data_IF_621268043138
#
_entry.id   IF_621268043138
#
_cell.length_a   1.000
_cell.length_b   1.000
_cell.length_c   1.000
_cell.angle_alpha   90.00
_cell.angle_beta   90.00
_cell.angle_gamma   90.00
#
_symmetry.space_group_name_H-M   'P 1'
#
loop_
_entity.id
_entity.type
_entity.pdbx_description
1 polymer ?
#
# COMPACT_ATOMS: atom_id res chain seq x y z
N UNK A 1 8.76 -29.03 -7.32
CA UNK A 1 6.82 -28.86 -7.84
C UNK A 1 5.94 -27.43 -7.14
N UNK A 2 6.58 -27.04 -5.70
CA UNK A 2 6.15 -25.46 -5.63
C UNK A 2 7.20 -24.34 -6.12
N UNK A 3 8.17 -24.91 -6.28
CA UNK A 3 9.16 -24.33 -6.09
C UNK A 3 9.93 -23.89 -7.65
N UNK A 4 9.63 -24.64 -8.67
CA UNK A 4 9.78 -24.24 -9.99
C UNK A 4 8.19 -23.39 -10.30
N UNK A 5 6.77 -24.04 -10.11
CA UNK A 5 5.98 -23.14 -9.89
C UNK A 5 6.17 -21.48 -9.82
N UNK A 6 6.51 -20.86 -8.69
CA UNK A 6 7.11 -19.98 -8.36
C UNK A 6 7.90 -18.96 -8.79
N UNK A 7 9.11 -19.96 -9.56
CA UNK A 7 10.02 -19.94 -10.68
C UNK A 7 9.55 -18.91 -11.79
N UNK A 8 8.45 -20.06 -12.27
CA UNK A 8 7.86 -19.32 -13.49
C UNK A 8 7.04 -18.22 -13.57
N UNK A 9 6.44 -18.27 -12.36
CA UNK A 9 5.59 -16.76 -12.31
C UNK A 9 6.50 -15.81 -12.20
N UNK A 10 7.25 -15.46 -11.45
CA UNK A 10 8.55 -14.53 -11.63
C UNK A 10 9.21 -14.32 -13.23
N UNK A 11 8.96 -15.46 -13.53
CA UNK A 11 9.85 -15.28 -15.63
C UNK A 11 8.84 -14.75 -16.04
N UNK A 12 7.33 -15.20 -15.75
CA UNK A 12 6.24 -14.77 -16.50
C UNK A 12 6.15 -13.33 -15.92
N UNK A 13 6.15 -13.13 -15.20
CA UNK A 13 6.27 -11.45 -14.87
C UNK A 13 7.19 -10.61 -15.01
N UNK A 14 8.26 -10.75 -15.00
CA UNK A 14 9.94 -10.42 -15.91
C UNK A 14 9.53 -10.53 -17.53
N UNK A 15 8.65 -10.81 -17.72
CA UNK A 15 8.50 -11.58 -19.36
C UNK A 15 7.55 -10.28 -19.80
N UNK A 16 6.32 -10.54 -18.98
CA UNK A 16 5.16 -9.42 -19.39
C UNK A 16 5.12 -8.17 -19.06
N UNK A 17 6.71 -7.96 -18.18
CA UNK A 17 6.20 -5.94 -17.52
C UNK A 17 7.64 -5.62 -18.58
N UNK A 18 8.46 -6.69 -18.95
CA UNK A 18 9.57 -5.76 -19.80
C UNK A 18 9.50 -6.05 -21.20
N UNK A 19 8.69 -7.16 -22.18
CA UNK A 19 9.01 -7.39 -23.54
C UNK A 19 7.91 -8.14 -24.00
N UNK A 20 7.02 -8.28 -23.87
CA UNK A 20 5.25 -8.36 -24.57
C UNK A 20 5.70 -9.83 -25.50
N UNK A 21 6.50 -10.77 -24.78
CA UNK A 21 6.69 -12.06 -25.21
C UNK A 21 5.64 -13.08 -24.63
N UNK A 22 5.26 -13.75 -25.91
CA UNK A 22 4.58 -15.03 -25.95
C UNK A 22 4.89 -16.11 -25.42
N UNK A 23 3.98 -17.24 -24.57
CA UNK A 23 4.21 -18.62 -24.59
C UNK A 23 5.58 -19.38 -25.04
N UNK A 24 5.24 -19.53 -26.00
CA UNK A 24 6.13 -20.11 -26.66
C UNK A 24 7.67 -19.92 -26.47
N UNK A 25 7.88 -18.59 -26.70
CA UNK A 25 9.09 -17.98 -26.44
C UNK A 25 9.66 -17.95 -25.06
N UNK A 26 8.96 -17.82 -23.88
CA UNK A 26 9.12 -18.71 -22.30
C UNK A 26 9.38 -20.17 -22.62
N UNK A 27 8.80 -20.71 -23.69
CA UNK A 27 9.02 -22.03 -23.09
C UNK A 27 10.64 -22.73 -23.48
N UNK A 28 11.47 -21.62 -24.53
CA UNK A 28 12.28 -22.05 -24.80
C UNK A 28 13.57 -20.93 -24.20
N UNK A 29 13.41 -20.18 -23.22
CA UNK A 29 14.17 -19.18 -22.37
C UNK A 29 14.13 -19.88 -20.94
N UNK A 30 13.42 -20.74 -20.66
CA UNK A 30 13.85 -21.36 -19.30
C UNK A 30 13.65 -22.92 -18.81
N UNK A 31 13.34 -23.30 -20.48
CA UNK A 31 13.27 -25.08 -20.27
C UNK A 31 12.32 -25.76 -19.42
N UNK A 32 11.45 -25.12 -19.03
CA UNK A 32 10.46 -25.75 -18.23
C UNK A 32 9.11 -25.98 -18.66
N UNK A 33 8.86 -27.49 -18.55
CA UNK A 33 7.36 -28.27 -19.23
C UNK A 33 6.26 -27.02 -19.13
N UNK A 34 5.74 -27.28 -20.52
CA UNK A 34 4.45 -26.37 -20.97
C UNK A 34 3.46 -26.22 -19.79
N UNK A 35 2.81 -27.28 -19.47
CA UNK A 35 2.16 -27.29 -18.08
C UNK A 35 2.55 -26.41 -17.25
N UNK A 36 3.69 -27.01 -16.48
CA UNK A 36 4.57 -26.09 -15.75
C UNK A 36 4.05 -24.59 -16.26
N UNK A 37 4.55 -24.04 -16.98
CA UNK A 37 3.86 -22.39 -17.90
C UNK A 37 2.90 -22.53 -17.52
N UNK A 38 1.72 -23.09 -17.91
CA UNK A 38 0.18 -22.66 -17.94
C UNK A 38 -0.37 -22.91 -16.51
N UNK A 39 0.37 -23.65 -15.50
CA UNK A 39 -0.09 -23.08 -14.03
C UNK A 39 0.51 -22.06 -13.32
N UNK A 40 1.55 -21.82 -13.58
CA UNK A 40 2.21 -20.14 -13.52
C UNK A 40 1.31 -19.23 -14.03
N UNK A 41 0.87 -18.94 -15.38
CA UNK A 41 0.36 -18.02 -16.03
C UNK A 41 -0.86 -17.78 -15.56
N UNK A 42 -1.41 -19.05 -14.67
CA UNK A 42 -2.76 -18.98 -14.15
C UNK A 42 -2.52 -18.37 -13.12
N UNK A 43 -2.09 -18.91 -12.12
CA UNK A 43 -1.13 -17.81 -10.76
C UNK A 43 -0.73 -16.64 -11.06
N UNK A 44 -0.08 -16.13 -12.12
CA UNK A 44 0.23 -15.16 -12.29
C UNK A 44 -0.94 -14.02 -12.83
N UNK A 45 -1.93 -15.11 -13.60
CA UNK A 45 -3.29 -14.52 -13.95
C UNK A 45 -4.39 -13.44 -12.42
N UNK A 46 -4.30 -14.74 -11.59
CA UNK A 46 -5.16 -14.56 -10.75
C UNK A 46 -4.17 -13.34 -9.60
N UNK A 47 -2.89 -13.28 -9.30
CA UNK A 47 -2.29 -12.16 -9.00
C UNK A 47 -2.50 -11.02 -9.28
N UNK A 48 -2.86 -10.70 -10.67
CA UNK A 48 -2.71 -10.08 -11.73
C UNK A 48 -4.11 -9.41 -11.28
N UNK A 49 -5.04 -10.12 -11.52
CA UNK A 49 -6.46 -9.80 -11.41
C UNK A 49 -6.50 -8.90 -9.84
N UNK A 50 -5.94 -9.54 -8.65
CA UNK A 50 -6.06 -9.39 -7.51
C UNK A 50 -5.68 -7.52 -7.12
N UNK A 51 -4.54 -7.47 -7.59
CA UNK A 51 -3.42 -6.37 -7.91
C UNK A 51 -4.43 -5.15 -8.74
N UNK A 52 -5.19 -5.73 -10.08
CA UNK A 52 -5.66 -4.68 -10.56
C UNK A 52 -6.98 -4.32 -9.62
N UNK A 53 -7.81 -5.03 -9.06
CA UNK A 53 -8.96 -4.53 -8.13
C UNK A 53 -8.53 -4.01 -7.17
N UNK A 54 -6.70 -4.60 -6.09
CA UNK A 54 -7.14 -3.69 -5.34
C UNK A 54 -6.62 -2.11 -5.93
N UNK A 55 -5.64 -2.22 -7.06
CA UNK A 55 -5.25 -1.09 -7.45
C UNK A 55 -6.58 -0.10 -7.75
N UNK A 56 -7.53 -0.55 -8.37
CA UNK A 56 -8.99 0.15 -8.99
C UNK A 56 -9.06 0.79 -7.91
N UNK A 57 -9.38 -0.09 -6.63
CA UNK A 57 -10.44 0.49 -5.43
C UNK A 57 -9.63 1.73 -4.50
N UNK A 58 -8.32 1.48 -4.44
CA UNK A 58 -7.22 2.25 -4.27
C UNK A 58 -7.12 3.70 -4.69
N UNK A 59 -7.49 3.61 -6.14
CA UNK A 59 -7.82 5.13 -7.19
C UNK A 59 -8.83 5.70 -6.63
N UNK A 60 -9.78 5.06 -6.59
CA UNK A 60 -11.75 5.33 -6.27
C UNK A 60 -11.66 5.88 -5.22
N UNK A 61 -11.08 5.15 -4.25
CA UNK A 61 -11.06 5.79 -2.70
C UNK A 61 -10.37 7.38 -3.00
N UNK A 62 -9.35 7.35 -3.53
CA UNK A 62 -8.35 8.47 -3.50
C UNK A 62 -9.66 9.75 -4.23
N UNK A 63 -10.22 9.32 -5.35
CA UNK A 63 -10.35 10.50 -6.47
C UNK A 63 -10.70 11.71 -5.38
N UNK A 64 -10.86 12.95 -5.87
CA UNK A 64 -11.69 13.81 -4.94
C UNK A 64 -13.00 13.84 -4.83
N UNK A 65 -13.49 14.05 -3.80
CA UNK A 65 -14.74 14.06 -3.43
C UNK A 65 -15.15 15.60 -2.33
N UNK A 66 -15.88 15.21 -0.94
CA UNK A 66 -15.82 16.18 -0.04
C UNK A 66 -14.56 16.15 1.05
N UNK A 67 -13.80 15.33 0.64
CA UNK A 67 -12.13 15.52 0.70
C UNK A 67 -11.43 15.45 -0.35
N UNK A 68 -10.20 16.72 -1.00
CA UNK A 68 -9.55 16.70 -1.93
C UNK A 68 -8.70 15.31 -1.34
N UNK A 69 -8.04 15.37 -2.87
CA UNK A 69 -6.90 14.14 -3.10
C UNK A 69 -5.69 14.34 -1.96
N UNK A 70 -5.20 16.05 -1.69
CA UNK A 70 -4.14 15.98 -0.83
C UNK A 70 -4.37 15.51 0.20
N UNK A 71 -5.58 15.89 0.86
CA UNK A 71 -5.87 16.00 1.78
C UNK A 71 -6.21 14.03 2.65
N UNK A 72 -6.62 13.28 1.76
CA UNK A 72 -7.02 11.70 1.89
C UNK A 72 -5.53 11.63 1.70
N UNK A 73 -4.17 12.30 1.11
CA UNK A 73 -3.11 11.79 1.07
C UNK A 73 -2.29 11.60 2.26
N UNK A 74 -2.53 12.80 2.93
CA UNK A 74 -1.98 12.89 4.39
C UNK A 74 -2.71 11.84 5.71
N UNK A 75 -4.16 12.23 4.92
CA UNK A 75 -4.87 10.55 5.84
C UNK A 75 -3.88 9.24 5.86
N UNK A 76 -3.64 9.16 4.77
CA UNK A 76 -3.33 7.79 4.18
C UNK A 76 -1.59 7.77 4.48
N UNK A 77 -0.85 8.48 4.07
CA UNK A 77 0.25 8.93 4.86
C UNK A 77 0.48 8.70 6.51
N UNK A 78 -0.12 9.35 7.36
CA UNK A 78 -0.72 9.04 8.53
C UNK A 78 -1.08 7.49 9.03
N UNK A 79 -1.49 7.21 8.49
CA UNK A 79 -2.15 5.94 8.48
C UNK A 79 -1.03 4.25 8.21
N UNK A 80 0.07 5.14 7.01
CA UNK A 80 0.92 3.94 6.98
C UNK A 80 2.55 4.12 7.81
N UNK A 81 2.61 5.71 8.31
CA UNK A 81 3.35 5.66 9.49
C UNK A 81 2.80 4.81 10.44
N UNK A 82 1.90 5.35 11.27
CA UNK A 82 0.78 4.34 12.47
C UNK A 82 0.90 2.76 11.98
N UNK A 83 1.09 2.43 10.66
CA UNK A 83 1.10 0.86 10.89
C UNK A 83 2.40 0.42 10.76
N UNK A 84 3.06 1.09 10.90
CA UNK A 84 4.49 0.45 10.14
C UNK A 84 4.89 0.08 9.26
N UNK A 85 4.33 0.43 8.07
CA UNK A 85 4.22 -0.05 6.63
C UNK A 85 5.32 0.71 5.76
N UNK A 86 6.76 0.43 5.99
CA UNK A 86 7.78 1.07 4.76
C UNK A 86 7.39 1.64 3.33
N UNK A 87 7.08 0.95 2.75
CA UNK A 87 6.60 1.22 1.20
C UNK A 87 5.51 2.13 1.36
N UNK A 88 4.57 2.10 1.92
CA UNK A 88 3.45 3.14 1.72
C UNK A 88 3.87 4.49 2.54
N UNK A 89 4.84 4.42 3.30
CA UNK A 89 5.22 5.66 3.47
C UNK A 89 6.24 6.14 2.50
N UNK A 90 6.78 5.56 1.86
CA UNK A 90 7.62 5.98 0.95
C UNK A 90 6.67 6.68 -0.40
N UNK A 91 6.22 5.64 -0.47
CA UNK A 91 5.19 5.53 -1.71
C UNK A 91 4.15 7.11 -1.77
N UNK A 92 3.36 7.16 0.12
CA UNK A 92 2.45 8.34 0.43
C UNK A 92 3.55 9.66 0.00
N UNK A 93 4.50 9.40 0.91
CA UNK A 93 5.59 11.01 0.77
C UNK A 93 5.51 11.20 -0.74
N UNK A 94 6.25 10.67 -1.32
CA UNK A 94 6.39 11.11 -2.93
C UNK A 94 4.91 11.53 -4.04
N UNK A 95 3.75 10.77 -3.25
CA UNK A 95 2.68 11.48 -3.98
C UNK A 95 2.13 12.77 -3.43
N UNK A 96 2.62 12.99 -1.94
CA UNK A 96 2.33 14.20 -1.64
C UNK A 96 3.21 15.31 -1.89
N UNK A 97 4.37 14.84 -2.13
CA UNK A 97 5.23 16.34 -2.72
C UNK A 97 5.24 15.90 -4.39
N UNK A 98 4.53 15.13 -4.94
CA UNK A 98 4.34 15.71 -6.18
C UNK A 98 2.59 16.44 -6.64
N UNK A 99 2.12 16.22 -5.39
CA UNK A 99 0.63 17.34 -5.45
C UNK A 99 0.88 18.47 -4.79
N UNK A 100 2.58 19.05 -4.74
CA UNK A 100 2.78 20.18 -3.72
C UNK A 100 3.01 20.30 -2.27
N UNK A 101 3.04 19.30 -1.71
CA UNK A 101 3.06 19.17 0.03
C UNK A 101 5.04 19.28 -0.20
N UNK A 102 5.16 20.61 1.05
CA UNK A 102 6.33 20.67 1.46
C UNK A 102 6.63 20.20 2.51
N UNK A 103 8.34 20.26 2.62
CA UNK A 103 8.88 18.85 4.03
C UNK A 103 8.36 19.32 5.53
N UNK A 104 7.60 21.05 5.32
CA UNK A 104 7.06 21.29 6.80
C UNK A 104 6.12 20.71 7.17
N UNK A 105 5.33 20.38 5.66
CA UNK A 105 4.11 20.17 5.95
C UNK A 105 4.12 18.18 6.42
N UNK A 106 5.27 17.92 5.76
CA UNK A 106 4.92 16.56 6.12
C UNK A 106 5.48 16.00 7.18
N UNK A 107 6.41 16.98 7.82
CA UNK A 107 7.25 17.21 9.31
C UNK A 107 5.95 17.17 10.30
N UNK A 108 5.25 18.37 10.35
CA UNK A 108 4.01 18.27 11.04
C UNK A 108 2.92 17.54 10.95
N UNK A 109 2.84 16.66 9.85
CA UNK A 109 2.02 15.34 9.94
C UNK A 109 2.68 14.35 10.55
N UNK A 110 3.67 13.75 10.56
CA UNK A 110 4.47 13.24 11.33
C UNK A 110 4.86 13.46 12.66
N UNK A 111 4.67 14.33 13.11
CA UNK A 111 4.95 14.91 14.82
C UNK A 111 3.30 15.37 15.37
N UNK A 112 2.08 14.95 13.93
CA UNK A 112 0.97 14.53 14.50
C UNK A 112 1.17 13.00 14.82
N UNK A 113 1.29 12.46 13.86
CA UNK A 113 1.27 10.78 14.19
C UNK A 113 2.18 10.65 15.44
N UNK A 114 3.46 10.82 15.56
CA UNK A 114 3.95 10.84 16.73
C UNK A 114 3.52 11.33 18.44
N UNK A 115 2.86 12.17 17.85
CA UNK A 115 2.36 12.90 19.21
C UNK A 115 0.95 11.41 19.97
N UNK A 116 0.16 10.93 18.79
CA UNK A 116 -0.90 10.53 19.08
C UNK A 116 -0.42 8.39 19.14
N UNK A 117 0.78 8.72 18.67
CA UNK A 117 1.48 7.05 19.39
C UNK A 117 1.46 7.38 21.06
N UNK A 118 2.53 8.41 21.31
CA UNK A 118 2.64 8.24 22.74
C UNK A 118 1.07 8.42 23.53
N UNK A 119 0.49 9.44 23.36
CA UNK A 119 -0.34 9.85 23.94
C UNK A 119 -1.41 8.48 23.94
N UNK A 120 -1.91 7.79 22.76
CA UNK A 120 -2.76 6.51 23.00
C UNK A 120 -2.06 5.37 23.93
N UNK A 121 -0.51 5.41 23.99
CA UNK A 121 0.14 4.24 25.12
C UNK A 121 0.00 5.00 26.41
N UNK A 122 0.14 6.15 26.72
CA UNK A 122 -0.10 6.93 28.04
C UNK A 122 -1.74 6.59 28.20
N UNK A 123 -2.68 7.17 27.73
CA UNK A 123 -4.10 7.29 28.25
C UNK A 123 -4.33 4.82 28.35
N UNK A 124 -3.88 4.73 27.30
CA UNK A 124 -4.20 3.29 28.04
C UNK A 124 -3.20 2.87 29.43
N UNK A 125 -1.85 3.13 29.09
CA UNK A 125 -1.24 2.60 30.54
C UNK A 125 -2.02 3.15 31.59
N UNK A 126 -2.77 4.67 31.80
CA UNK A 126 -3.04 5.03 33.01
C UNK A 126 -4.54 4.26 32.98
N UNK A 127 -5.07 4.19 31.85
CA UNK A 127 -6.82 3.32 32.34
C UNK A 127 -7.85 4.75 32.33
N UNK A 128 -7.38 5.63 31.30
CA UNK A 128 -8.00 6.68 31.39
C UNK A 128 -9.36 6.48 30.03
N UNK A 129 -10.46 6.64 31.48
CA UNK A 129 -11.81 6.77 30.41
C UNK A 129 -12.57 8.15 29.44
N UNK A 130 -13.02 7.98 28.82
CA UNK A 130 -13.49 9.42 27.56
C UNK A 130 -13.80 9.85 28.41
N UNK A 131 -14.60 10.21 29.96
CA UNK A 131 -15.52 10.98 30.96
C UNK A 131 -14.79 11.88 31.28
N UNK A 132 -13.38 11.84 31.74
CA UNK A 132 -12.41 12.83 32.70
C UNK A 132 -12.77 14.33 32.29
N UNK A 133 -13.29 14.35 31.31
CA UNK A 133 -13.25 16.04 30.71
C UNK A 133 -14.00 16.21 30.14
N UNK A 134 -15.57 15.36 30.42
CA UNK A 134 -17.07 16.22 30.11
C UNK A 134 -17.41 16.82 30.58
N UNK A 135 -16.89 16.77 32.01
CA UNK A 135 -17.85 17.76 33.16
C UNK A 135 -17.44 19.29 33.27
N UNK A 136 -16.91 19.45 32.10
CA UNK A 136 -15.93 20.97 32.36
C UNK A 136 -16.43 22.09 30.91
N UNK A 137 -17.63 21.47 30.41
CA UNK A 137 -18.01 22.41 28.87
C UNK A 137 -19.25 22.75 29.03
N UNK A 138 -19.63 23.01 30.50
CA UNK A 138 -20.89 23.73 30.98
C UNK A 138 -20.51 24.16 32.10
N UNK A 139 -19.96 24.95 32.67
CA UNK A 139 -20.20 26.60 33.70
C UNK A 139 -19.99 27.91 32.73
#
# INVERSE_FOLDING_TARGET
MIRDEFAACVVLDDVAVRRGADLPRAKRMVGFDEAVLQRGAQVQSGIDLERDQWWSREKATLRDGRLERLEKEYVAFATAIASDAPYSVRLRKELLTRMGAGEEQLFEALEVVELFHKNTKFTEGLQLEPGLWSDSAGA
#
